data_IF_829034473331
#
_entry.id   IF_829034473331
#
_cell.length_a   1.000
_cell.length_b   1.000
_cell.length_c   1.000
_cell.angle_alpha   90.00
_cell.angle_beta   90.00
_cell.angle_gamma   90.00
#
_symmetry.space_group_name_H-M   'P 1'
#
loop_
_entity.id
_entity.type
_entity.pdbx_description
1 polymer ?
#
# COMPACT_ATOMS: atom_id res chain seq x y z
N UNK A 1 -37.78 26.61 11.10
CA UNK A 1 -36.46 26.64 11.00
C UNK A 1 -35.88 25.78 11.81
N UNK A 2 -34.71 25.11 11.64
CA UNK A 2 -34.31 24.75 9.97
C UNK A 2 -33.95 23.82 9.95
N UNK A 3 -33.73 22.89 8.68
CA UNK A 3 -33.18 21.86 8.31
C UNK A 3 -31.64 21.52 8.31
N UNK A 4 -31.16 20.48 8.86
CA UNK A 4 -29.64 19.61 8.93
C UNK A 4 -29.34 18.51 8.43
N UNK A 5 -30.81 17.77 7.58
CA UNK A 5 -31.03 16.23 7.04
C UNK A 5 -30.32 16.71 5.71
N UNK A 6 -29.60 15.44 5.49
CA UNK A 6 -28.98 15.32 4.08
C UNK A 6 -28.22 16.31 3.46
N UNK A 7 -26.59 15.51 3.12
CA UNK A 7 -25.71 15.51 2.35
C UNK A 7 -24.69 15.41 2.06
N UNK A 8 -24.46 13.52 3.37
CA UNK A 8 -23.28 13.01 3.05
C UNK A 8 -23.25 11.66 3.13
N UNK A 9 -24.54 10.92 3.00
CA UNK A 9 -24.73 9.85 2.05
C UNK A 9 -24.45 9.50 1.10
N UNK A 10 -24.61 10.48 0.23
CA UNK A 10 -24.49 10.17 -1.85
C UNK A 10 -23.09 10.63 -2.07
N UNK A 11 -22.12 11.01 -1.55
CA UNK A 11 -20.98 11.37 -2.09
C UNK A 11 -20.73 9.98 -2.89
N UNK A 12 -20.24 9.48 -3.90
CA UNK A 12 -20.17 8.55 -4.67
C UNK A 12 -18.82 7.66 -3.71
N UNK A 13 -19.36 6.66 -3.86
CA UNK A 13 -17.71 5.90 -3.26
C UNK A 13 -16.78 5.53 -4.50
N UNK A 14 -16.22 5.87 -4.41
CA UNK A 14 -15.29 6.01 -6.03
C UNK A 14 -15.22 4.58 -5.96
N UNK A 15 -15.49 3.57 -6.78
CA UNK A 15 -14.95 2.16 -7.61
C UNK A 15 -13.97 2.16 -7.36
N UNK A 16 -13.31 1.05 -6.78
CA UNK A 16 -11.87 0.63 -6.24
C UNK A 16 -11.10 0.97 -7.67
N UNK A 17 -10.15 1.58 -7.42
CA UNK A 17 -9.40 2.24 -8.74
C UNK A 17 -8.91 0.63 -9.16
N UNK A 18 -9.19 0.22 -10.48
CA UNK A 18 -8.92 -0.57 -11.09
C UNK A 18 -7.04 -0.25 -11.95
N UNK A 19 -6.57 -0.17 -10.97
CA UNK A 19 -5.30 0.08 -11.39
C UNK A 19 -4.58 -1.43 -12.36
N UNK A 20 -4.53 -0.95 -13.33
CA UNK A 20 -3.93 -1.98 -14.82
C UNK A 20 -3.10 -2.47 -14.43
N UNK A 21 -2.21 -2.52 -13.23
CA UNK A 21 -0.94 -2.66 -12.77
C UNK A 21 -0.74 -3.63 -11.45
N UNK A 22 -0.09 -4.26 -11.28
CA UNK A 22 0.46 -4.82 -10.19
C UNK A 22 1.31 -4.07 -9.41
N UNK A 23 1.34 -3.24 -7.81
CA UNK A 23 2.16 -2.46 -7.48
C UNK A 23 3.09 -3.95 -6.45
N UNK A 24 4.81 -3.27 -6.47
CA UNK A 24 5.80 -4.04 -6.19
C UNK A 24 6.72 -2.81 -5.82
N UNK A 25 7.63 -3.55 -4.43
CA UNK A 25 8.19 -2.33 -3.99
C UNK A 25 9.65 -3.75 -3.29
N UNK A 26 10.53 -2.82 -3.00
CA UNK A 26 12.01 -3.18 -2.80
C UNK A 26 11.72 -3.54 -0.96
N UNK A 27 10.54 -2.41 -0.50
CA UNK A 27 10.81 -2.26 1.09
C UNK A 27 9.70 -3.06 1.53
N UNK A 28 10.46 -4.36 2.77
CA UNK A 28 9.64 -5.06 3.21
C UNK A 28 8.26 -4.81 4.21
N UNK A 29 8.87 -3.55 4.95
CA UNK A 29 8.04 -2.96 5.89
C UNK A 29 6.35 -2.88 5.53
N UNK A 30 6.98 -1.84 3.99
CA UNK A 30 5.92 -1.31 2.85
C UNK A 30 4.78 -2.59 2.51
N UNK A 31 5.68 -3.11 2.00
CA UNK A 31 5.30 -4.94 1.81
C UNK A 31 4.07 -5.59 2.60
N UNK A 32 4.67 -5.58 3.83
CA UNK A 32 4.30 -6.15 4.74
C UNK A 32 2.41 -5.50 5.59
N UNK A 33 2.77 -4.02 5.32
CA UNK A 33 1.64 -2.94 5.54
C UNK A 33 0.69 -3.35 5.32
N UNK A 34 1.09 -3.26 3.55
CA UNK A 34 -0.18 -3.57 2.64
C UNK A 34 -1.00 -4.87 2.49
N UNK A 35 0.03 -5.94 2.68
CA UNK A 35 -0.54 -7.31 2.84
C UNK A 35 -1.40 -7.23 3.87
N UNK A 36 -1.35 -6.67 5.47
CA UNK A 36 -1.97 -6.54 6.51
C UNK A 36 -3.15 -5.98 6.25
N UNK A 37 -3.49 -4.85 5.43
CA UNK A 37 -4.57 -3.78 5.80
C UNK A 37 -5.69 -4.42 5.19
N UNK A 38 -6.12 -4.98 4.02
CA UNK A 38 -7.63 -5.66 4.01
C UNK A 38 -7.98 -6.90 4.14
N UNK A 39 -7.67 -7.56 5.29
CA UNK A 39 -7.99 -9.00 5.64
C UNK A 39 -7.07 -9.92 5.80
N UNK A 40 -5.68 -9.92 5.87
CA UNK A 40 -4.75 -10.38 6.23
C UNK A 40 -4.56 -11.23 4.88
N UNK A 41 -3.62 -10.84 3.89
CA UNK A 41 -3.36 -10.80 2.51
C UNK A 41 -2.32 -11.52 2.94
N UNK A 42 -1.44 -12.44 1.50
CA UNK A 42 -0.13 -13.20 2.06
C UNK A 42 0.94 -12.06 1.09
N UNK A 43 2.28 -12.15 1.99
CA UNK A 43 3.78 -11.70 1.50
C UNK A 43 4.24 -12.27 0.28
N UNK A 44 4.66 -12.26 -0.65
CA UNK A 44 5.32 -12.51 -1.66
C UNK A 44 6.39 -11.83 -2.00
N UNK A 45 7.28 -12.98 -2.39
CA UNK A 45 8.70 -12.06 -3.30
C UNK A 45 8.56 -12.62 -4.76
N UNK A 46 8.65 -11.55 -5.62
CA UNK A 46 8.18 -11.49 -7.35
C UNK A 46 9.08 -11.32 -7.85
N UNK A 47 9.09 -11.55 -9.36
CA UNK A 47 10.14 -11.04 -9.79
C UNK A 47 9.04 -10.39 -11.27
N UNK A 48 9.25 -8.90 -11.50
CA UNK A 48 8.45 -8.04 -11.99
C UNK A 48 8.73 -8.61 -13.76
N UNK A 49 7.78 -8.45 -14.35
CA UNK A 49 7.79 -8.68 -15.75
C UNK A 49 7.04 -7.61 -16.38
N UNK A 50 8.19 -7.39 -17.41
CA UNK A 50 7.28 -5.87 -18.32
C UNK A 50 8.01 -4.60 -17.97
N UNK A 51 7.34 -3.49 -18.23
CA UNK A 51 8.51 -2.12 -17.60
C UNK A 51 7.77 -1.75 -16.64
N UNK A 52 9.32 -0.91 -15.72
CA UNK A 52 8.78 -0.61 -13.87
C UNK A 52 8.83 0.48 -14.05
N UNK A 53 7.67 1.26 -13.71
CA UNK A 53 7.48 2.81 -13.52
C UNK A 53 7.49 2.78 -11.96
N UNK A 54 8.35 3.61 -11.81
CA UNK A 54 7.82 4.41 -10.67
C UNK A 54 7.07 5.24 -9.63
N UNK A 55 6.25 4.77 -8.63
CA UNK A 55 5.30 5.22 -8.07
C UNK A 55 5.36 6.70 -7.47
N UNK A 56 4.43 7.54 -7.70
CA UNK A 56 4.67 8.62 -7.12
C UNK A 56 3.07 8.88 -5.98
N UNK A 57 2.69 7.93 -5.69
CA UNK A 57 1.79 7.53 -4.55
C UNK A 57 2.38 7.77 -3.16
N UNK A 58 3.20 7.07 -2.88
CA UNK A 58 4.12 7.31 -1.75
C UNK A 58 5.56 7.30 -1.54
N UNK A 59 5.96 7.87 -0.20
CA UNK A 59 7.12 8.07 -0.37
C UNK A 59 8.87 6.88 -0.30
N UNK A 60 7.63 5.83 -0.27
CA UNK A 60 8.46 4.78 -0.53
C UNK A 60 8.71 4.28 -1.79
N UNK A 61 9.89 3.43 -1.97
CA UNK A 61 10.47 2.97 -3.60
C UNK A 61 9.16 1.99 -3.71
N UNK A 62 8.57 1.93 -4.71
CA UNK A 62 7.66 1.35 -5.29
C UNK A 62 7.50 1.54 -6.67
N UNK A 63 6.56 0.54 -6.95
CA UNK A 63 6.85 0.58 -8.29
C UNK A 63 5.54 -0.17 -9.54
N UNK A 64 5.02 0.42 -10.13
CA UNK A 64 3.93 -0.37 -11.03
C UNK A 64 4.46 -1.24 -12.31
N UNK A 65 3.89 -2.43 -12.42
CA UNK A 65 4.35 -3.07 -13.08
C UNK A 65 3.25 -3.89 -13.83
N UNK A 66 3.04 -3.88 -15.13
CA UNK A 66 1.97 -4.68 -15.66
C UNK A 66 1.50 -6.51 -15.33
N UNK A 67 2.76 -7.24 -14.82
CA UNK A 67 2.86 -8.14 -13.76
C UNK A 67 3.74 -8.57 -12.94
N UNK A 68 3.81 -9.40 -11.91
CA UNK A 68 4.76 -10.27 -11.74
C UNK A 68 5.05 -11.64 -11.73
N UNK A 69 5.82 -12.63 -11.47
CA UNK A 69 6.06 -13.52 -10.91
C UNK A 69 6.13 -14.10 -9.97
N UNK A 70 5.25 -14.97 -8.75
CA UNK A 70 5.21 -15.34 -7.69
C UNK A 70 6.63 -16.43 -7.23
N UNK A 71 7.90 -15.84 -7.33
CA UNK A 71 9.17 -16.78 -6.53
C UNK A 71 8.60 -17.46 -5.77
N UNK A 72 8.69 -16.99 -4.61
CA UNK A 72 7.96 -18.14 -2.83
C UNK A 72 7.22 -16.69 -2.60
N UNK A 73 6.27 -17.23 -1.28
CA UNK A 73 5.78 -16.90 -0.31
C UNK A 73 6.60 -16.42 0.85
N UNK A 74 6.44 -15.24 1.22
CA UNK A 74 7.41 -14.68 2.57
C UNK A 74 6.78 -14.46 3.79
N UNK A 75 5.74 -14.82 3.87
CA UNK A 75 4.26 -14.76 4.89
C UNK A 75 2.87 -15.09 4.31
N UNK A 76 2.18 -15.78 4.92
CA UNK A 76 0.49 -16.22 4.69
C UNK A 76 0.03 -15.22 5.69
N UNK A 77 -1.46 -14.70 5.20
CA UNK A 77 -1.88 -14.13 6.39
C UNK A 77 -1.51 -13.28 7.16
N UNK A 78 -1.35 -12.14 6.75
CA UNK A 78 -0.43 -11.28 7.87
C UNK A 78 -1.12 -10.74 8.38
N UNK A 79 -0.56 -10.26 9.28
CA UNK A 79 -1.45 -9.63 10.61
C UNK A 79 0.05 -8.84 11.48
N UNK A 80 -0.22 -7.56 11.55
CA UNK A 80 0.58 -6.69 12.06
C UNK A 80 0.44 -6.75 14.00
N UNK A 81 1.26 -6.84 14.65
CA UNK A 81 0.95 -6.48 15.89
C UNK A 81 1.11 -5.44 16.21
N UNK A 82 0.54 -4.84 17.35
CA UNK A 82 0.69 -3.22 17.91
C UNK A 82 2.26 -2.83 18.04
N UNK A 83 3.35 -3.56 18.06
CA UNK A 83 4.48 -3.27 18.17
C UNK A 83 5.00 -3.21 16.28
N UNK A 84 4.94 -3.90 15.40
CA UNK A 84 4.93 -4.27 14.37
C UNK A 84 4.34 -2.59 13.59
N UNK A 85 3.49 -2.37 13.85
CA UNK A 85 2.66 -1.60 13.21
C UNK A 85 3.23 -0.31 13.70
N UNK A 86 3.58 0.32 14.63
CA UNK A 86 4.37 1.10 15.21
C UNK A 86 5.82 1.44 14.69
N UNK A 87 6.34 0.58 14.68
CA UNK A 87 7.72 0.01 13.71
C UNK A 87 7.43 0.86 12.60
N UNK A 88 6.37 0.36 11.67
CA UNK A 88 6.35 0.79 10.51
C UNK A 88 6.07 2.62 10.20
N UNK A 89 5.02 3.00 11.16
CA UNK A 89 4.55 4.16 11.17
C UNK A 89 5.53 5.39 11.51
N UNK A 90 6.55 4.27 12.44
CA UNK A 90 7.70 5.48 12.50
C UNK A 90 8.30 5.73 11.35
N UNK A 91 8.97 4.47 10.68
CA UNK A 91 9.64 4.56 9.50
C UNK A 91 9.27 5.15 8.58
N UNK A 92 7.28 5.12 8.54
CA UNK A 92 6.93 6.29 7.34
C UNK A 92 6.95 7.80 7.69
N UNK A 93 6.81 8.15 8.94
CA UNK A 93 6.90 9.52 9.41
C UNK A 93 8.66 9.91 8.94
N UNK A 94 9.46 9.33 8.99
CA UNK A 94 11.16 9.13 8.77
C UNK A 94 11.07 9.44 7.38
N UNK A 95 10.69 8.78 6.68
CA UNK A 95 10.33 9.27 5.06
C UNK A 95 9.66 10.01 4.16
N UNK A 96 8.26 10.55 5.20
CA UNK A 96 8.11 11.52 4.50
C UNK A 96 8.62 13.36 5.10
N UNK A 97 9.33 12.48 6.34
CA UNK A 97 10.37 13.99 6.88
C UNK A 97 11.47 14.38 6.15
N UNK A 98 11.78 13.29 5.47
CA UNK A 98 12.80 12.92 4.53
C UNK A 98 12.62 13.37 3.19
N UNK A 99 11.58 13.56 2.84
CA UNK A 99 10.92 13.72 1.11
C UNK A 99 10.47 15.55 1.57
N UNK A 100 10.21 15.79 2.62
CA UNK A 100 9.71 17.42 3.09
C UNK A 100 10.98 18.25 3.16
N UNK A 101 12.37 17.46 3.24
CA UNK A 101 13.66 18.31 3.29
C UNK A 101 13.83 18.46 2.28
N UNK A 102 14.35 17.69 1.08
CA UNK A 102 14.75 17.32 -0.14
C UNK A 102 14.65 18.40 -1.43
#
# INVERSE_FOLDING_TARGET
LRLLEGELDDMPIDPPTQSEGVYVTTELKYATWYAALRGHGDLYQVEPIGEMQESEEDNFPSYVVQSAKVLRILRRSVWLDRRERRAIMRDWQKADKRAALA
#
